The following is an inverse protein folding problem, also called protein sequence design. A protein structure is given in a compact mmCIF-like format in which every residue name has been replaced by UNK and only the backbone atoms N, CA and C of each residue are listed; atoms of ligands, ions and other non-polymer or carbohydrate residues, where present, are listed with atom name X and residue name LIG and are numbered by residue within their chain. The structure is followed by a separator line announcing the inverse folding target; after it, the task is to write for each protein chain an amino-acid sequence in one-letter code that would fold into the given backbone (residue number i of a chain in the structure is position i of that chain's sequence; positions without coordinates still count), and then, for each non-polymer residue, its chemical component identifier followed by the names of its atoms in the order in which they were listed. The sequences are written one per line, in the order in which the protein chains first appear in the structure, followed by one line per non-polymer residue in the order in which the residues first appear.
data_IF_062728500376
#
_entry.id   IF_062728500376
#
_cell.length_a   1.000
_cell.length_b   1.000
_cell.length_c   1.000
_cell.angle_alpha   90.00
_cell.angle_beta   90.00
_cell.angle_gamma   90.00
#
_symmetry.space_group_name_H-M   'P 1'
#
loop_
_entity.id
_entity.type
_entity.pdbx_description
1 polymer ?
#
# COMPACT_ATOMS: atom_id res chain seq x y z
N UNK A 1 -25.15 9.33 -5.40
CA UNK A 1 -25.72 7.99 -4.76
C UNK A 1 -25.61 6.62 -4.79
N UNK A 2 -24.89 5.62 -4.42
CA UNK A 2 -24.13 4.74 -4.33
C UNK A 2 -25.61 3.44 -4.85
N UNK A 3 -26.03 2.56 -5.81
CA UNK A 3 -26.72 1.55 -5.79
C UNK A 3 -26.04 0.33 -5.76
N UNK A 4 -25.78 -0.26 -4.88
CA UNK A 4 -25.78 -1.22 -4.56
C UNK A 4 -27.07 -2.50 -4.62
N UNK A 5 -26.84 -3.61 -5.45
CA UNK A 5 -27.51 -4.29 -6.13
C UNK A 5 -27.11 -5.70 -5.49
N UNK A 6 -28.20 -6.41 -4.63
CA UNK A 6 -28.04 -7.28 -4.08
C UNK A 6 -29.21 -8.31 -3.79
N UNK A 7 -29.18 -9.46 -2.70
CA UNK A 7 -30.41 -9.95 -2.28
C UNK A 7 -30.69 -9.54 -0.61
N UNK A 8 -31.40 -9.88 0.43
CA UNK A 8 -31.12 -9.20 1.85
C UNK A 8 -30.06 -9.11 2.26
N UNK A 9 -30.44 -8.03 3.11
CA UNK A 9 -29.18 -7.31 3.68
C UNK A 9 -29.03 -8.25 5.12
N UNK A 10 -28.08 -8.37 5.44
CA UNK A 10 -27.71 -9.52 6.90
C UNK A 10 -26.83 -8.60 7.80
N UNK A 11 -27.35 -7.62 7.52
CA UNK A 11 -26.86 -6.61 8.89
C UNK A 11 -26.02 -5.38 8.28
N UNK A 12 -24.75 -6.41 7.76
CA UNK A 12 -23.34 -5.47 7.40
C UNK A 12 -23.32 -5.42 6.24
N UNK A 13 -23.87 -6.59 5.23
CA UNK A 13 -23.52 -6.49 3.95
C UNK A 13 -25.13 -6.90 3.01
N UNK A 14 -24.47 -6.30 1.56
CA UNK A 14 -25.64 -6.70 0.70
C UNK A 14 -25.58 -8.12 0.85
N UNK A 15 -26.72 -9.26 0.60
CA UNK A 15 -26.51 -10.45 0.95
C UNK A 15 -26.25 -10.99 -0.83
N UNK A 16 -26.21 -11.87 -0.95
CA UNK A 16 -25.79 -12.74 -2.17
C UNK A 16 -27.10 -13.07 -2.98
N UNK A 17 -27.19 -12.41 -4.54
CA UNK A 17 -28.25 -12.86 -5.74
C UNK A 17 -27.38 -14.19 -5.99
N UNK A 18 -28.22 -15.72 -5.85
CA UNK A 18 -27.77 -16.65 -6.32
C UNK A 18 -28.04 -16.77 -8.27
N UNK A 19 -26.85 -16.93 -8.69
CA UNK A 19 -26.52 -16.98 -10.14
C UNK A 19 -27.82 -17.03 -10.81
N UNK A 20 -28.69 -18.47 -10.38
CA UNK A 20 -29.81 -18.63 -11.26
C UNK A 20 -30.89 -17.38 -11.38
N UNK A 21 -30.60 -16.53 -10.57
CA UNK A 21 -31.97 -15.54 -10.09
C UNK A 21 -31.15 -13.96 -10.74
N UNK A 22 -30.01 -13.74 -11.06
CA UNK A 22 -28.97 -12.67 -11.55
C UNK A 22 -30.02 -11.77 -12.68
N UNK A 23 -30.46 -12.96 -13.96
CA UNK A 23 -31.16 -12.70 -14.66
C UNK A 23 -32.63 -11.79 -15.00
N UNK A 24 -33.04 -12.46 -13.58
CA UNK A 24 -34.41 -11.64 -12.83
C UNK A 24 -34.32 -10.36 -12.32
N UNK A 25 -32.92 -9.95 -11.70
CA UNK A 25 -32.84 -8.51 -11.12
C UNK A 25 -31.74 -7.58 -12.16
N UNK A 26 -31.01 -8.23 -13.00
CA UNK A 26 -30.30 -7.99 -14.03
C UNK A 26 -30.59 -8.17 -15.54
N UNK A 27 -30.73 -7.13 -16.32
CA UNK A 27 -31.40 -7.02 -17.32
C UNK A 27 -30.32 -6.30 -18.41
N UNK A 28 -29.33 -7.18 -19.37
CA UNK A 28 -29.15 -6.32 -20.18
C UNK A 28 -30.13 -5.64 -21.35
N UNK A 29 -29.12 -4.27 -21.71
CA UNK A 29 -29.64 -3.68 -22.27
C UNK A 29 -29.30 -3.75 -23.77
N UNK A 30 -30.01 -3.68 -24.93
CA UNK A 30 -28.86 -3.11 -26.08
C UNK A 30 -28.73 -1.58 -26.29
N UNK A 31 -28.82 -0.68 -25.31
CA UNK A 31 -27.77 0.35 -25.27
C UNK A 31 -26.93 0.50 -24.13
N UNK A 32 -25.57 0.60 -24.61
CA UNK A 32 -24.40 0.37 -23.79
C UNK A 32 -23.68 1.79 -23.95
N UNK A 33 -23.11 2.16 -23.20
CA UNK A 33 -22.44 2.90 -22.79
C UNK A 33 -21.05 3.02 -21.92
N UNK A 34 -20.02 3.53 -22.47
CA UNK A 34 -18.49 3.70 -22.26
C UNK A 34 -18.12 4.07 -20.63
N UNK A 35 -18.32 3.34 -19.60
CA UNK A 35 -17.81 3.73 -18.45
C UNK A 35 -16.33 5.20 -18.63
N UNK A 36 -16.67 5.90 -17.94
CA UNK A 36 -15.25 6.33 -18.10
C UNK A 36 -14.84 6.85 -16.52
N UNK A 37 -13.92 5.97 -16.24
CA UNK A 37 -13.22 6.38 -14.58
C UNK A 37 -12.86 7.27 -13.73
N UNK A 38 -13.37 8.09 -12.78
CA UNK A 38 -12.95 8.84 -11.90
C UNK A 38 -11.72 8.61 -11.83
N UNK A 39 -11.03 9.54 -12.32
CA UNK A 39 -9.18 9.34 -12.07
C UNK A 39 -8.97 10.66 -10.32
N UNK A 40 -8.58 9.80 -9.51
CA UNK A 40 -8.77 10.05 -7.98
C UNK A 40 -7.23 9.42 -7.62
N UNK A 41 -6.67 10.61 -6.33
CA UNK A 41 -5.60 10.03 -5.70
C UNK A 41 -5.71 9.29 -4.87
N UNK A 42 -4.66 8.18 -4.98
CA UNK A 42 -4.62 7.03 -3.98
C UNK A 42 -4.51 7.62 -2.48
N UNK A 43 -4.06 8.83 -1.83
CA UNK A 43 -4.53 9.13 -1.06
C UNK A 43 -5.72 9.62 -0.15
N UNK A 44 -6.59 10.17 -1.42
CA UNK A 44 -7.79 10.59 -1.05
C UNK A 44 -8.98 10.18 -1.24
N UNK A 45 -8.71 9.19 -1.29
CA UNK A 45 -10.12 7.99 -1.58
C UNK A 45 -10.79 7.98 0.23
N UNK A 46 -11.78 8.20 -0.35
CA UNK A 46 -12.75 8.01 1.28
C UNK A 46 -14.26 7.20 0.54
N UNK A 47 -15.05 7.51 2.02
CA UNK A 47 -16.39 6.68 1.47
C UNK A 47 -17.31 6.99 0.57
N UNK A 48 -17.02 8.13 0.17
CA UNK A 48 -17.81 8.52 -1.30
C UNK A 48 -17.11 8.30 -2.62
N UNK A 49 -16.32 7.85 -2.49
CA UNK A 49 -15.93 6.64 -3.59
C UNK A 49 -16.24 5.21 -3.68
N UNK A 50 -16.75 4.60 -2.78
CA UNK A 50 -17.05 3.29 -2.38
C UNK A 50 -18.28 2.90 -3.39
N UNK A 51 -17.93 1.77 -4.51
CA UNK A 51 -18.55 1.45 -5.87
C UNK A 51 -18.15 2.56 -7.11
N UNK A 52 -17.14 3.07 -6.87
CA UNK A 52 -16.83 3.96 -7.84
C UNK A 52 -15.73 3.18 -8.72
N UNK A 53 -16.05 3.02 -10.05
CA UNK A 53 -15.00 3.07 -11.26
C UNK A 53 -14.00 4.01 -11.10
N UNK A 54 -12.55 3.63 -10.57
CA UNK A 54 -11.55 4.44 -10.60
C UNK A 54 -10.50 4.24 -11.32
N UNK A 55 -9.56 5.67 -11.42
CA UNK A 55 -8.11 5.35 -12.23
C UNK A 55 -6.47 5.87 -10.83
N UNK A 56 -6.21 5.21 -10.78
CA UNK A 56 -4.91 6.10 -10.03
C UNK A 56 -4.20 6.13 -11.39
N UNK A 57 -3.46 7.01 -10.97
CA UNK A 57 -1.92 7.56 -11.85
C UNK A 57 -0.85 7.04 -11.25
N UNK A 58 0.66 6.84 -12.03
CA UNK A 58 1.67 7.27 -11.38
C UNK A 58 1.68 6.10 -10.27
N UNK A 59 1.29 4.46 -10.33
CA UNK A 59 1.90 3.91 -9.02
C UNK A 59 1.91 2.63 -10.19
N UNK A 60 2.79 1.62 -8.71
CA UNK A 60 3.30 0.38 -8.96
C UNK A 60 3.25 -0.05 -7.74
N UNK A 61 3.50 -1.78 -7.96
CA UNK A 61 3.37 -2.75 -7.25
C UNK A 61 5.31 -2.74 -6.26
N UNK A 62 5.73 -2.76 -5.23
CA UNK A 62 6.96 -3.01 -4.82
C UNK A 62 7.58 -4.09 -5.74
N UNK A 63 8.66 -3.80 -5.13
CA UNK A 63 9.76 -4.98 -5.94
C UNK A 63 10.14 -6.20 -5.27
N UNK A 64 9.88 -6.11 -3.60
CA UNK A 64 9.74 -7.38 -2.92
C UNK A 64 8.27 -8.12 -3.47
N UNK A 65 7.15 -7.38 -4.57
CA UNK A 65 6.84 -8.58 -5.21
C UNK A 65 6.71 -9.39 -6.14
N UNK A 66 8.44 -8.95 -6.70
CA UNK A 66 8.79 -9.37 -7.79
C UNK A 66 8.24 -11.03 -7.58
N UNK A 67 8.01 -11.82 -8.90
CA UNK A 67 8.09 -13.19 -9.06
C UNK A 67 6.44 -13.68 -8.45
N UNK A 68 5.58 -12.65 -7.97
CA UNK A 68 4.29 -13.41 -7.22
C UNK A 68 3.54 -13.15 -8.29
N UNK A 69 1.93 -14.11 -8.08
CA UNK A 69 0.54 -13.69 -8.64
C UNK A 69 -0.05 -12.72 -7.69
N UNK A 70 -1.25 -12.25 -9.05
CA UNK A 70 -2.22 -11.38 -8.05
C UNK A 70 -3.25 -12.37 -7.22
N UNK A 71 -2.59 -13.82 -6.57
CA UNK A 71 -3.15 -14.41 -5.67
C UNK A 71 -2.04 -15.12 -5.05
N UNK A 72 -1.60 -14.71 -4.27
CA UNK A 72 -0.88 -16.11 -3.43
C UNK A 72 -1.67 -17.35 -3.01
N UNK A 73 -0.95 -18.15 -4.11
CA UNK A 73 -1.59 -19.63 -3.39
C UNK A 73 -2.05 -20.56 -2.25
N UNK A 74 -0.64 -19.77 -0.72
CA UNK A 74 -0.85 -19.79 0.18
C UNK A 74 -1.94 -19.37 0.77
N UNK A 75 -2.85 -18.44 0.15
CA UNK A 75 -3.68 -17.69 0.38
C UNK A 75 -5.38 -18.68 0.31
N UNK A 76 -5.69 -19.38 1.44
CA UNK A 76 -7.42 -19.59 0.76
C UNK A 76 -8.24 -19.40 0.44
N UNK A 77 -8.41 -17.54 0.29
CA UNK A 77 -9.54 -16.69 -0.14
C UNK A 77 -8.79 -15.73 -1.19
N UNK A 78 -8.85 -14.48 -0.53
CA UNK A 78 -8.57 -12.78 -1.13
C UNK A 78 -7.02 -12.89 -1.23
N UNK A 79 -6.20 -12.02 -1.60
CA UNK A 79 -4.49 -11.55 -1.76
C UNK A 79 -4.74 -10.36 -1.74
N UNK A 80 -4.20 -9.56 -0.66
CA UNK A 80 -3.87 -8.34 -0.46
C UNK A 80 -2.72 -7.87 -1.11
N UNK A 81 -2.41 -7.44 -2.19
CA UNK A 81 -0.71 -6.93 -2.65
C UNK A 81 -1.24 -5.12 -2.32
N UNK A 82 0.02 -4.83 -1.76
CA UNK A 82 0.29 -3.26 -1.24
C UNK A 82 0.78 -2.49 -2.87
N UNK A 83 0.13 -1.45 -2.96
CA UNK A 83 0.04 -0.63 -4.49
C UNK A 83 1.00 0.99 -4.01
N UNK A 84 1.87 1.04 -4.69
CA UNK A 84 2.83 2.45 -3.95
C UNK A 84 2.36 3.52 -5.18
N UNK A 85 2.09 5.03 -4.56
CA UNK A 85 2.12 6.04 -5.89
C UNK A 85 3.40 6.66 -5.45
N UNK A 86 3.76 6.70 -7.02
CA UNK A 86 5.31 7.36 -7.27
C UNK A 86 5.35 8.80 -6.94
N UNK A 87 4.01 9.63 -6.91
CA UNK A 87 3.21 10.89 -6.93
C UNK A 87 3.85 11.08 -5.67
N UNK A 88 3.76 10.41 -4.10
CA UNK A 88 3.51 10.66 -2.73
C UNK A 88 4.15 9.99 -1.79
N UNK A 89 4.49 8.76 -2.41
CA UNK A 89 4.45 7.41 -1.65
C UNK A 89 3.54 6.60 -0.86
N UNK A 90 2.22 7.41 -1.22
CA UNK A 90 0.97 6.71 -0.72
C UNK A 90 0.51 4.98 -1.03
N UNK A 91 0.42 4.36 0.15
CA UNK A 91 -0.03 3.27 -0.22
C UNK A 91 -1.58 2.96 -0.27
N UNK A 92 -2.01 1.73 -1.55
CA UNK A 92 -3.13 1.56 -1.36
C UNK A 92 -3.19 0.47 -1.64
N UNK A 93 -4.20 -0.63 -1.29
CA UNK A 93 -4.70 -2.36 -1.47
C UNK A 93 -5.04 -2.46 -3.02
N UNK A 94 -4.95 -3.75 -3.73
CA UNK A 94 -4.94 -4.55 -4.79
C UNK A 94 -5.74 -5.49 -4.01
N UNK A 95 -7.02 -5.63 -3.93
CA UNK A 95 -7.52 -6.72 -3.33
C UNK A 95 -8.05 -7.72 -4.80
N UNK A 96 -7.49 -9.27 -4.83
CA UNK A 96 -7.50 -10.09 -5.73
C UNK A 96 -8.59 -11.77 -5.17
N UNK A 97 -9.58 -11.88 -5.65
CA UNK A 97 -10.40 -13.04 -5.57
C UNK A 97 -9.66 -14.28 -6.26
N UNK A 98 -9.36 -15.22 -4.60
CA UNK A 98 -8.87 -16.74 -5.21
C UNK A 98 -9.66 -17.12 -6.51
N UNK A 99 -10.67 -16.53 -6.78
CA UNK A 99 -11.66 -17.28 -8.05
C UNK A 99 -11.21 -15.83 -9.33
N UNK A 100 -10.50 -15.53 -9.29
CA UNK A 100 -10.65 -14.37 -10.76
C UNK A 100 -9.41 -15.36 -11.42
N UNK A 101 -10.23 -15.31 -12.71
CA UNK A 101 -9.58 -16.06 -13.62
C UNK A 101 -8.02 -15.94 -14.30
N UNK A 102 -7.74 -14.46 -13.42
CA UNK A 102 -6.30 -13.94 -13.65
C UNK A 102 -5.46 -14.22 -12.55
N UNK A 103 -6.33 -15.15 -11.08
CA UNK A 103 -5.55 -15.03 -10.46
C UNK A 103 -4.12 -15.81 -9.99
N UNK A 104 -3.61 -16.18 -11.20
CA UNK A 104 -2.08 -17.28 -11.17
C UNK A 104 -1.23 -16.23 -12.20
N UNK A 105 -2.09 -14.97 -12.90
CA UNK A 105 -0.89 -14.21 -13.43
C UNK A 105 -0.36 -13.60 -12.85
N UNK A 106 1.25 -13.27 -13.34
CA UNK A 106 2.30 -12.77 -12.41
C UNK A 106 1.77 -11.09 -12.08
N UNK A 107 2.38 -10.51 -11.36
CA UNK A 107 2.28 -8.76 -10.69
C UNK A 107 3.10 -8.15 -11.76
N UNK A 108 2.86 -7.21 -12.77
CA UNK A 108 3.58 -6.30 -13.32
C UNK A 108 4.68 -5.41 -12.45
N UNK A 109 5.27 -6.08 -12.01
CA UNK A 109 6.24 -5.32 -10.78
C UNK A 109 7.65 -4.89 -12.10
N UNK A 110 7.63 -4.64 -12.72
CA UNK A 110 9.02 -3.95 -13.52
C UNK A 110 8.64 -2.62 -14.10
N UNK A 111 7.43 -2.02 -13.65
CA UNK A 111 6.83 -0.96 -14.17
C UNK A 111 6.01 -0.05 -13.43
N UNK A 112 5.87 0.99 -13.88
CA UNK A 112 4.65 1.87 -13.53
C UNK A 112 3.52 2.36 -14.17
N UNK A 113 1.97 3.23 -13.88
CA UNK A 113 1.60 3.26 -14.82
C UNK A 113 0.09 4.09 -13.92
N UNK A 114 -0.60 3.37 -14.63
CA UNK A 114 -2.45 3.94 -13.93
C UNK A 114 -2.77 2.60 -13.79
N UNK A 115 -3.56 2.41 -12.88
CA UNK A 115 -4.46 0.97 -12.86
C UNK A 115 -5.58 1.51 -12.30
N UNK A 116 -7.15 0.54 -12.90
CA UNK A 116 -8.27 1.04 -12.75
C UNK A 116 -8.88 -0.07 -12.58
N UNK A 117 -9.80 0.34 -11.26
CA UNK A 117 -10.72 -0.83 -10.69
C UNK A 117 -11.89 0.30 -10.10
N UNK A 118 -12.88 -0.99 -9.44
CA UNK A 118 -13.39 -0.69 -8.39
C UNK A 118 -13.11 -0.61 -7.01
N UNK A 119 -13.73 0.45 -6.14
CA UNK A 119 -13.53 0.66 -4.74
C UNK A 119 -14.01 -0.09 -3.69
N UNK A 120 -13.76 -1.10 -2.96
CA UNK A 120 -14.68 -1.57 -2.16
C UNK A 120 -14.27 -1.66 -0.91
N UNK A 121 -14.57 -2.33 -0.28
CA UNK A 121 -13.67 -3.03 1.18
C UNK A 121 -13.44 -3.94 1.20
N UNK A 122 -12.17 -4.46 2.21
CA UNK A 122 -11.63 -5.41 2.25
C UNK A 122 -12.70 -6.75 2.86
N UNK A 123 -12.33 -7.89 3.14
CA UNK A 123 -13.47 -9.06 3.38
C UNK A 123 -13.33 -8.67 5.27
N UNK A 124 -12.60 -7.78 5.95
CA UNK A 124 -12.59 -7.49 6.96
C UNK A 124 -13.54 -6.43 7.41
N UNK A 125 -13.27 -5.89 6.48
CA UNK A 125 -14.43 -4.17 6.21
C UNK A 125 -13.75 -3.23 6.78
N UNK A 126 -12.13 -3.30 7.27
CA UNK A 126 -11.68 -2.31 7.85
C UNK A 126 -11.14 -1.19 6.58
N UNK A 127 -10.29 -1.95 5.77
CA UNK A 127 -9.77 -1.22 4.95
C UNK A 127 -10.39 -1.40 3.69
N UNK A 128 -9.91 -0.05 2.64
CA UNK A 128 -10.12 0.35 1.49
C UNK A 128 -9.23 0.08 0.48
N UNK A 129 -10.24 -1.45 -0.62
CA UNK A 129 -9.56 -1.74 -1.57
C UNK A 129 -9.82 -1.69 -3.21
N UNK A 130 -8.97 -1.52 -4.04
CA UNK A 130 -9.32 -1.41 -5.48
C UNK A 130 -9.56 -3.27 -5.81
N UNK A 131 -10.34 -3.28 -6.52
CA UNK A 131 -10.98 -4.84 -6.78
C UNK A 131 -11.06 -4.68 -8.27
N UNK A 132 -9.36 -5.40 -9.47
CA UNK A 132 -9.40 -4.85 -10.71
C UNK A 132 -10.73 -6.34 -11.48
N UNK A 133 -11.33 -5.96 -12.79
CA UNK A 133 -11.96 -7.00 -13.51
C UNK A 133 -11.08 -7.65 -14.53
N UNK A 134 -9.79 -6.87 -14.68
CA UNK A 134 -8.76 -7.98 -15.51
C UNK A 134 -7.58 -7.39 -15.14
N UNK A 135 -6.57 -8.03 -16.25
CA UNK A 135 -4.90 -7.45 -15.97
C UNK A 135 -5.03 -6.34 -16.93
N UNK A 136 -6.48 -6.66 -17.89
CA UNK A 136 -5.75 -5.13 -18.72
C UNK A 136 -5.95 -3.58 -17.93
N UNK A 137 -6.92 -3.97 -16.52
CA UNK A 137 -6.73 -3.03 -15.76
C UNK A 137 -5.61 -2.32 -15.68
N UNK A 138 -4.22 -2.40 -16.23
CA UNK A 138 -3.11 -2.73 -15.09
C UNK A 138 -2.17 -1.93 -16.36
N UNK A 139 -2.25 -0.89 -16.41
CA UNK A 139 -1.19 -0.10 -17.56
C UNK A 139 0.14 0.36 -17.19
N UNK A 140 1.20 -0.50 -16.52
CA UNK A 140 2.02 -0.28 -16.14
C UNK A 140 3.59 0.10 -17.24
N UNK A 141 3.46 0.93 -17.66
CA UNK A 141 4.21 0.92 -19.14
C UNK A 141 5.12 1.88 -18.93
N UNK A 142 5.81 3.06 -18.09
CA UNK A 142 6.59 3.45 -17.64
C UNK A 142 7.47 2.80 -16.34
N UNK A 143 9.03 3.78 -16.97
CA UNK A 143 10.00 3.16 -15.87
C UNK A 143 9.33 3.15 -14.71
N UNK A 144 9.81 2.66 -13.49
CA UNK A 144 9.89 2.24 -12.52
C UNK A 144 10.36 3.33 -11.72
N UNK A 145 9.72 4.45 -10.50
CA UNK A 145 9.89 4.89 -9.32
C UNK A 145 10.91 4.56 -8.36
N UNK A 146 11.68 4.18 -8.51
CA UNK A 146 12.14 3.21 -7.03
C UNK A 146 13.11 4.60 -6.67
N UNK A 147 12.90 4.69 -5.11
CA UNK A 147 13.76 5.50 -4.32
C UNK A 147 15.10 5.37 -4.72
N UNK A 148 15.71 6.52 -4.62
CA UNK A 148 17.15 6.89 -4.78
C UNK A 148 17.86 6.76 -3.62
N UNK A 149 16.95 6.69 -2.13
CA UNK A 149 17.63 5.89 -1.05
C UNK A 149 16.83 5.80 -0.33
N UNK A 150 17.40 4.42 0.31
CA UNK A 150 15.87 3.59 0.95
C UNK A 150 16.54 3.06 2.19
N UNK A 151 15.82 3.39 3.32
CA UNK A 151 16.08 2.74 4.58
C UNK A 151 15.09 1.91 5.52
N UNK A 152 15.37 0.64 5.72
CA UNK A 152 13.97 -0.03 6.01
C UNK A 152 14.47 -0.94 7.37
N UNK A 153 15.78 -0.81 7.43
CA UNK A 153 16.06 -0.74 9.41
C UNK A 153 15.83 -2.52 9.42
N UNK A 154 15.23 -3.21 8.39
CA UNK A 154 14.56 -4.67 8.50
C UNK A 154 16.31 -5.50 8.57
N UNK A 155 17.26 -5.42 8.60
CA UNK A 155 18.46 -5.98 9.25
C UNK A 155 18.92 -5.19 10.66
N UNK A 156 18.32 -4.73 11.41
CA UNK A 156 18.08 -4.42 13.06
C UNK A 156 19.00 -6.08 14.03
N UNK A 157 19.57 -5.71 14.49
CA UNK A 157 19.25 -6.19 15.43
C UNK A 157 19.07 -5.63 16.90
N UNK A 158 18.00 -6.43 17.20
CA UNK A 158 17.40 -6.23 18.56
C UNK A 158 17.70 -5.50 19.73
N UNK A 159 17.51 -4.41 20.55
CA UNK A 159 18.31 -3.95 21.43
C UNK A 159 19.61 -3.68 21.52
N UNK A 160 20.13 -3.59 19.85
CA UNK A 160 22.06 -2.70 19.90
C UNK A 160 22.03 -1.52 19.36
N UNK A 161 22.68 -0.38 19.83
CA UNK A 161 22.61 0.55 19.13
C UNK A 161 23.06 0.42 17.68
N UNK A 162 22.17 1.65 16.89
CA UNK A 162 22.41 1.40 15.55
C UNK A 162 23.68 1.67 14.87
N UNK A 163 23.86 0.86 13.93
CA UNK A 163 25.23 0.97 13.51
C UNK A 163 25.13 0.48 12.02
N UNK A 164 24.74 1.51 11.27
CA UNK A 164 24.02 1.52 9.45
C UNK A 164 25.69 1.78 8.57
N UNK A 165 26.14 1.29 8.01
CA UNK A 165 27.38 1.85 7.02
C UNK A 165 26.69 3.24 6.29
N UNK A 166 27.83 4.31 6.77
CA UNK A 166 27.61 5.63 6.33
C UNK A 166 26.66 6.43 7.27
N UNK A 167 26.09 6.09 8.13
CA UNK A 167 25.03 6.80 8.90
C UNK A 167 26.51 7.10 10.22
N UNK A 168 25.59 8.29 11.24
CA UNK A 168 26.12 8.96 12.17
C UNK A 168 24.61 8.89 13.27
N UNK A 169 25.01 8.39 14.39
CA UNK A 169 24.79 8.27 15.06
C UNK A 169 25.09 8.93 16.21
N UNK A 170 24.76 10.09 16.89
CA UNK A 170 25.57 10.50 17.66
C UNK A 170 24.50 11.15 18.48
N UNK A 171 25.18 11.55 20.16
CA UNK A 171 24.75 12.06 21.26
C UNK A 171 24.76 13.26 21.66
N UNK A 172 24.30 14.28 21.41
CA UNK A 172 24.79 16.01 21.47
C UNK A 172 24.67 16.19 23.24
N UNK A 173 23.45 15.74 23.85
CA UNK A 173 23.07 15.79 25.20
C UNK A 173 23.10 14.43 25.69
N UNK A 174 23.61 13.87 27.10
CA UNK A 174 23.24 13.04 27.58
C UNK A 174 23.86 12.12 27.04
N UNK A 175 24.13 10.58 26.84
CA UNK A 175 24.52 9.37 26.78
C UNK A 175 23.89 8.58 26.19
N UNK A 176 23.04 9.01 25.45
CA UNK A 176 22.28 7.86 24.81
C UNK A 176 22.15 8.17 22.87
N UNK A 177 22.04 6.98 22.50
CA UNK A 177 22.56 6.58 21.06
C UNK A 177 20.55 6.18 21.05
N UNK A 178 20.37 6.25 19.31
CA UNK A 178 19.87 5.80 18.92
C UNK A 178 20.03 3.89 18.90
N UNK A 179 19.40 3.13 18.95
CA UNK A 179 18.92 1.94 18.61
C UNK A 179 18.43 1.16 18.23
N UNK A 180 18.81 0.37 17.33
CA UNK A 180 17.81 -1.16 16.53
C UNK A 180 16.88 -1.46 17.20
N UNK A 181 15.50 -1.81 16.74
CA UNK A 181 14.22 -2.60 17.34
C UNK A 181 14.05 -3.37 16.37
N UNK A 182 13.39 -4.44 16.98
CA UNK A 182 12.25 -5.64 16.15
C UNK A 182 11.30 -5.57 17.04
N UNK A 183 10.34 -5.41 15.89
CA UNK A 183 8.88 -5.85 16.72
C UNK A 183 7.63 -6.37 15.25
N UNK A 184 7.67 -7.61 15.92
CA UNK A 184 6.58 -8.61 14.80
C UNK A 184 7.67 -8.42 13.55
N UNK A 185 9.00 -9.16 13.35
CA UNK A 185 9.28 -9.08 12.61
C UNK A 185 9.89 -7.69 11.62
N UNK A 186 9.32 -6.67 12.02
CA UNK A 186 9.40 -4.90 11.49
C UNK A 186 10.80 -4.01 12.65
N UNK A 187 11.76 -4.15 11.66
CA UNK A 187 13.02 -3.30 12.59
C UNK A 187 12.70 -1.93 12.25
N UNK A 188 13.45 -1.33 13.06
CA UNK A 188 12.91 0.38 13.51
C UNK A 188 14.02 1.16 14.33
N UNK A 189 14.51 2.09 13.44
CA UNK A 189 15.30 3.10 14.49
C UNK A 189 14.54 3.66 15.92
N UNK A 190 15.03 3.09 17.17
CA UNK A 190 14.46 4.03 19.04
C UNK A 190 15.12 4.85 19.05
N UNK A 191 14.75 5.92 19.80
CA UNK A 191 15.83 6.91 20.61
C UNK A 191 14.52 6.73 21.58
N UNK A 192 15.22 6.22 22.95
CA UNK A 192 14.96 6.25 24.27
C UNK A 192 15.39 7.17 25.54
N UNK A 193 14.73 7.87 26.09
CA UNK A 193 15.46 9.08 27.14
C UNK A 193 14.85 8.10 28.57
N UNK A 194 14.07 7.16 28.00
CA UNK A 194 13.86 6.40 29.59
C UNK A 194 14.86 5.78 30.70
N UNK A 195 14.75 5.88 31.92
CA UNK A 195 15.62 5.42 32.73
C UNK A 195 17.27 5.89 32.79
N UNK A 196 17.56 6.91 31.87
CA UNK A 196 18.78 7.57 32.00
C UNK A 196 19.58 8.38 33.23
N UNK A 197 18.09 8.58 33.68
CA UNK A 197 18.64 9.45 34.82
C UNK A 197 19.33 11.18 34.64
N UNK A 198 19.65 11.22 33.26
CA UNK A 198 19.95 12.27 32.80
C UNK A 198 18.77 13.31 32.66
N UNK A 199 19.05 14.75 32.78
CA UNK A 199 18.07 16.02 32.85
C UNK A 199 17.41 16.15 31.80
N UNK A 200 18.93 15.83 30.63
CA UNK A 200 18.36 16.23 29.15
C UNK A 200 18.99 15.09 28.29
N UNK A 201 18.59 14.75 27.09
CA UNK A 201 19.22 13.65 25.74
C UNK A 201 18.31 14.41 24.94
N UNK A 202 19.30 14.50 23.95
CA UNK A 202 19.82 14.93 22.53
C UNK A 202 19.95 13.71 21.24
N UNK A 203 19.82 13.38 20.94
CA UNK A 203 20.29 12.07 19.44
C UNK A 203 20.04 12.54 18.57
N UNK A 204 21.41 12.60 17.84
CA UNK A 204 21.20 12.92 16.21
C UNK A 204 21.06 10.88 15.42
N UNK A 205 20.52 10.94 14.60
CA UNK A 205 20.43 9.93 14.04
C UNK A 205 20.41 10.63 12.45
N UNK A 206 21.95 10.97 11.28
CA UNK A 206 22.02 11.10 10.12
C UNK A 206 22.08 10.55 9.23
N UNK A 207 21.49 10.25 8.08
CA UNK A 207 21.78 9.62 6.76
C UNK A 207 23.34 9.99 6.33
N UNK A 208 23.44 8.89 5.07
CA UNK A 208 24.41 9.54 4.12
C UNK A 208 23.97 10.69 3.33
N UNK A 209 24.67 11.61 2.75
CA UNK A 209 24.50 12.70 1.88
C UNK A 209 23.69 11.70 0.70
N UNK A 210 22.14 12.52 0.16
CA UNK A 210 21.71 11.89 -1.11
C UNK A 210 22.34 12.80 -1.85
N UNK A 211 22.52 12.34 -3.37
CA UNK A 211 22.64 13.36 -4.32
C UNK A 211 20.95 13.05 -5.10
N UNK A 212 20.58 14.38 -4.95
CA UNK A 212 19.27 14.85 -6.12
C UNK A 212 19.36 14.99 -6.98
N UNK A 213 20.15 15.52 -7.56
CA UNK A 213 20.70 17.11 -8.34
C UNK A 213 20.26 15.89 -9.98
N UNK A 214 19.83 14.78 -9.65
CA UNK A 214 18.61 14.38 -11.29
C UNK A 214 17.70 14.15 -11.47
N UNK A 215 16.87 14.89 -10.13
CA UNK A 215 15.23 14.40 -9.65
C UNK A 215 15.03 15.34 -9.60
N UNK A 216 13.47 15.17 -10.23
CA UNK A 216 12.00 16.30 -10.25
C UNK A 216 11.44 15.72 -9.14
N UNK A 217 10.94 17.07 -8.40
CA UNK A 217 9.28 16.80 -7.51
C UNK A 217 10.28 15.57 -6.33
N UNK A 218 11.40 15.75 -5.96
CA UNK A 218 11.52 14.92 -4.40
C UNK A 218 10.70 15.00 -3.32
N UNK A 219 10.79 13.72 -2.67
CA UNK A 219 8.99 13.50 -1.73
C UNK A 219 10.62 12.85 -0.80
N UNK A 220 10.32 12.97 0.36
CA UNK A 220 10.67 12.39 1.64
C UNK A 220 9.39 11.48 2.54
N UNK A 221 9.94 10.51 2.51
CA UNK A 221 8.44 9.60 2.70
C UNK A 221 9.39 8.99 4.20
N UNK A 222 8.63 8.66 5.17
CA UNK A 222 9.05 8.28 6.24
C UNK A 222 8.02 8.08 7.28
N UNK A 223 7.95 6.50 8.28
CA UNK A 223 7.35 6.62 8.95
C UNK A 223 7.63 7.07 10.64
N UNK A 224 7.20 7.33 11.60
CA UNK A 224 7.24 7.28 13.09
C UNK A 224 6.14 7.15 13.92
N UNK A 225 6.18 6.49 14.89
CA UNK A 225 5.48 6.87 15.78
C UNK A 225 6.16 6.99 17.45
N UNK A 226 5.93 7.94 18.21
CA UNK A 226 6.31 8.18 20.01
C UNK A 226 5.05 7.04 20.52
N UNK A 227 5.95 7.13 21.85
CA UNK A 227 5.31 6.31 23.12
C UNK A 227 5.19 7.60 23.95
N UNK A 228 4.44 8.19 24.87
CA UNK A 228 4.25 8.56 26.33
C UNK A 228 4.56 7.75 27.27
#
# INVERSE_FOLDING_TARGET
EVITIGGSADGSRVGIINASQVQSYIMRSEITETMVPLVVNASSVDDSHMGLLVTFEDMQFPLGLEGQSYVDPDDDYDTLHPLVSCLNGAEFFVETSSFASFNQEPLPTDGRGSITGLISKSYGGDDKVMMLNSTDDVLFNDARCDPVFEESFNSATDGTNLNITNWINYAEAGTELWTEQVYSGNGYAEFSAYGTGESSNIGWLISPGIDMDAQDGEVLNFQTEYAY
#
